data_IF_580481006453
#
_entry.id   IF_580481006453
#
_cell.length_a   1.000
_cell.length_b   1.000
_cell.length_c   1.000
_cell.angle_alpha   90.00
_cell.angle_beta   90.00
_cell.angle_gamma   90.00
#
_symmetry.space_group_name_H-M   'P 1'
#
loop_
_entity.id
_entity.type
_entity.pdbx_description
1 polymer ?
#
# COMPACT_ATOMS: atom_id res chain seq x y z
N UNK A 1 -28.87 10.55 -15.94
CA UNK A 1 -28.52 12.03 -16.44
C UNK A 1 -27.24 12.37 -15.73
N UNK A 2 -26.00 13.04 -16.40
CA UNK A 2 -24.82 12.64 -16.71
C UNK A 2 -24.76 14.56 -15.77
N UNK A 3 -24.06 14.74 -14.83
CA UNK A 3 -23.74 16.24 -14.25
C UNK A 3 -22.83 16.99 -15.49
N UNK A 4 -23.34 18.60 -15.76
CA UNK A 4 -22.30 18.94 -16.73
C UNK A 4 -21.14 19.43 -16.09
N UNK A 5 -19.81 19.15 -15.88
CA UNK A 5 -18.96 19.30 -15.28
C UNK A 5 -18.29 20.59 -15.71
N UNK A 6 -18.49 20.69 -16.92
CA UNK A 6 -17.70 22.26 -17.66
C UNK A 6 -18.37 23.43 -16.46
N UNK A 7 -19.72 23.22 -15.51
CA UNK A 7 -20.36 24.18 -14.53
C UNK A 7 -19.81 24.61 -13.10
N UNK A 8 -18.91 23.29 -12.83
CA UNK A 8 -18.57 22.83 -11.80
C UNK A 8 -17.41 24.11 -11.54
N UNK A 9 -17.88 24.79 -10.10
CA UNK A 9 -16.89 25.90 -9.74
C UNK A 9 -16.08 25.21 -8.85
N UNK A 10 -17.02 24.42 -7.43
CA UNK A 10 -15.87 23.25 -6.80
C UNK A 10 -15.80 22.25 -6.78
N UNK A 11 -15.15 21.28 -6.53
CA UNK A 11 -15.03 20.08 -6.68
C UNK A 11 -14.15 19.19 -5.16
N UNK A 12 -15.31 18.38 -4.76
CA UNK A 12 -14.98 17.91 -3.29
C UNK A 12 -14.48 16.56 -3.58
N UNK A 13 -13.03 16.15 -3.01
CA UNK A 13 -13.36 14.91 -2.97
C UNK A 13 -13.02 14.18 -1.75
N UNK A 14 -14.19 13.39 -1.67
CA UNK A 14 -14.23 13.07 -0.04
C UNK A 14 -13.41 11.01 -0.53
N UNK A 15 -12.46 10.84 0.64
CA UNK A 15 -11.44 9.98 0.72
C UNK A 15 -12.61 8.84 1.23
N UNK A 16 -12.36 7.16 0.74
CA UNK A 16 -13.06 6.54 0.93
C UNK A 16 -12.73 5.10 1.30
N UNK A 17 -11.00 5.51 1.56
CA UNK A 17 -10.39 4.73 2.23
C UNK A 17 -10.35 3.68 3.14
N UNK A 18 -10.30 2.74 3.90
CA UNK A 18 -10.26 1.96 4.95
C UNK A 18 -10.52 2.64 6.63
N UNK A 19 -9.71 3.42 6.55
CA UNK A 19 -9.40 4.44 7.70
C UNK A 19 -10.30 5.38 7.72
N UNK A 20 -10.59 6.07 6.60
CA UNK A 20 -11.41 7.19 6.44
C UNK A 20 -13.02 6.37 6.76
N UNK A 21 -13.99 5.23 6.25
CA UNK A 21 -14.70 4.78 6.36
C UNK A 21 -14.84 4.38 7.90
N UNK A 22 -13.77 3.59 8.50
CA UNK A 22 -13.42 3.48 10.36
C UNK A 22 -13.88 4.06 10.89
N UNK A 23 -13.24 5.41 10.58
CA UNK A 23 -13.56 6.72 11.26
C UNK A 23 -15.00 7.76 11.08
N UNK A 24 -15.68 6.93 10.26
CA UNK A 24 -17.19 6.88 10.02
C UNK A 24 -17.66 8.52 8.83
N UNK A 25 -16.59 8.44 8.11
CA UNK A 25 -16.53 9.17 7.34
C UNK A 25 -17.52 9.06 6.00
N UNK A 26 -18.41 8.01 5.65
CA UNK A 26 -19.19 8.06 5.10
C UNK A 26 -21.01 8.67 5.72
N UNK A 27 -20.55 9.24 6.93
CA UNK A 27 -22.07 9.96 7.51
C UNK A 27 -21.81 11.64 7.04
N UNK A 28 -20.73 11.65 7.16
CA UNK A 28 -19.99 13.47 6.69
C UNK A 28 -20.18 13.40 5.47
N UNK A 29 -20.41 12.19 4.49
CA UNK A 29 -20.48 12.39 2.97
C UNK A 29 -21.86 12.86 2.69
N UNK A 30 -22.43 11.95 3.62
CA UNK A 30 -24.00 11.88 3.00
C UNK A 30 -24.52 12.79 3.28
N UNK A 31 -24.06 13.82 4.78
CA UNK A 31 -24.77 15.38 4.93
C UNK A 31 -24.29 15.99 4.27
N UNK A 32 -23.24 15.84 3.86
CA UNK A 32 -22.32 17.16 2.43
C UNK A 32 -23.32 17.38 1.26
N UNK A 33 -23.75 15.76 0.77
CA UNK A 33 -23.86 15.62 -0.34
C UNK A 33 -25.63 15.79 -0.28
N UNK A 34 -26.52 15.56 0.77
CA UNK A 34 -27.90 16.08 1.46
C UNK A 34 -27.61 17.99 1.45
N UNK A 35 -26.54 18.19 2.13
CA UNK A 35 -26.77 19.57 1.99
C UNK A 35 -26.63 20.87 0.68
N UNK A 36 -25.70 20.02 -0.12
CA UNK A 36 -25.12 20.39 -1.85
C UNK A 36 -26.91 20.70 -2.38
N UNK A 37 -27.89 19.10 -2.16
CA UNK A 37 -28.92 19.10 -2.93
C UNK A 37 -30.18 20.07 -2.56
N UNK A 38 -29.81 20.50 -1.15
CA UNK A 38 -30.79 20.94 -0.58
C UNK A 38 -31.40 22.15 -0.65
N UNK A 39 -29.70 22.83 -0.76
CA UNK A 39 -29.04 24.41 -0.70
C UNK A 39 -29.25 24.73 -2.19
N UNK A 40 -29.69 23.95 -3.23
CA UNK A 40 -29.68 24.09 -4.57
C UNK A 40 -27.64 24.42 -5.14
N UNK A 41 -27.05 23.64 -4.36
CA UNK A 41 -25.54 24.17 -4.73
C UNK A 41 -25.49 22.78 -5.66
N UNK A 42 -26.01 21.83 -5.70
CA UNK A 42 -25.97 20.77 -6.58
C UNK A 42 -24.88 21.05 -7.92
N UNK A 43 -25.77 21.92 -9.07
CA UNK A 43 -25.08 22.00 -9.76
C UNK A 43 -23.77 22.34 -10.22
N UNK A 44 -23.50 23.27 -9.58
CA UNK A 44 -21.67 24.13 -9.73
C UNK A 44 -21.15 23.57 -8.26
N UNK A 45 -21.17 22.33 -8.18
CA UNK A 45 -20.55 21.96 -7.07
C UNK A 45 -20.42 20.19 -7.46
N UNK A 46 -19.05 19.92 -7.78
CA UNK A 46 -18.34 18.13 -8.16
C UNK A 46 -18.44 17.65 -7.39
N UNK A 47 -18.70 16.34 -6.68
CA UNK A 47 -18.66 15.08 -5.82
C UNK A 47 -17.65 14.52 -6.32
N UNK A 48 -16.67 13.66 -5.60
CA UNK A 48 -15.56 12.37 -6.00
C UNK A 48 -15.64 11.56 -5.43
N UNK A 49 -15.94 10.43 -5.33
CA UNK A 49 -15.12 9.36 -3.72
C UNK A 49 -14.00 9.27 -4.65
N UNK A 50 -13.36 9.01 -4.00
CA UNK A 50 -11.61 8.88 -4.21
C UNK A 50 -11.24 7.61 -3.05
N UNK A 51 -10.16 6.81 -3.82
CA UNK A 51 -9.30 5.48 -2.42
C UNK A 51 -8.71 6.41 -1.40
N UNK A 52 -7.87 5.62 -0.72
CA UNK A 52 -6.82 6.15 0.53
C UNK A 52 -6.18 7.38 -0.72
N UNK A 53 -6.31 7.98 0.35
CA UNK A 53 -5.30 9.67 0.08
C UNK A 53 -4.16 9.38 0.82
N UNK A 54 -3.51 8.26 1.62
CA UNK A 54 -2.42 8.13 2.14
C UNK A 54 -2.19 9.23 3.74
N UNK A 55 -3.35 9.50 3.74
CA UNK A 55 -3.38 10.44 5.42
C UNK A 55 -4.49 9.54 6.01
N UNK A 56 -3.95 8.43 6.71
CA UNK A 56 -5.26 7.82 7.18
C UNK A 56 -4.71 8.50 8.73
N UNK A 57 -3.81 8.35 9.69
CA UNK A 57 -3.54 9.19 10.61
C UNK A 57 -4.68 10.13 11.41
N UNK A 58 -4.93 11.03 10.16
CA UNK A 58 -5.80 12.30 9.85
C UNK A 58 -7.48 12.06 9.43
N UNK A 59 -7.64 10.74 9.23
CA UNK A 59 -8.96 10.34 9.03
C UNK A 59 -10.24 10.91 9.92
N UNK A 60 -11.29 10.88 9.20
CA UNK A 60 -11.72 11.01 7.91
C UNK A 60 -10.82 12.42 7.14
N UNK A 61 -10.20 12.32 5.82
CA UNK A 61 -9.71 13.44 5.21
C UNK A 61 -10.26 13.97 3.65
N UNK A 62 -10.65 14.95 3.65
CA UNK A 62 -11.27 15.96 2.07
C UNK A 62 -9.81 16.28 1.35
N UNK A 63 -10.21 16.46 0.18
CA UNK A 63 -9.78 17.60 -0.16
C UNK A 63 -10.42 18.04 -1.40
N UNK A 64 -10.31 19.83 -1.29
CA UNK A 64 -11.45 20.69 -2.34
C UNK A 64 -10.24 21.47 -2.77
N UNK A 65 -10.87 21.18 -3.97
CA UNK A 65 -10.65 22.03 -5.21
C UNK A 65 -11.72 22.93 -5.90
N UNK A 66 -11.04 24.23 -6.39
CA UNK A 66 -9.73 24.88 -6.52
C UNK A 66 -8.45 25.12 -5.47
N UNK A 67 -7.49 24.86 -5.44
CA UNK A 67 -6.66 25.63 -4.14
C UNK A 67 -6.32 24.65 -3.53
N UNK A 68 -5.89 23.28 -3.58
CA UNK A 68 -5.54 22.33 -3.15
C UNK A 68 -6.04 22.01 -1.76
N UNK A 69 -7.26 22.40 -0.95
CA UNK A 69 -7.79 22.60 0.34
C UNK A 69 -7.84 21.02 1.02
N UNK A 70 -6.57 20.75 1.64
CA UNK A 70 -6.82 19.53 2.32
C UNK A 70 -7.95 19.24 3.94
N UNK A 71 -8.15 18.90 3.97
CA UNK A 71 -9.15 19.40 5.55
C UNK A 71 -8.91 17.37 6.20
N UNK A 72 -9.02 17.45 7.20
CA UNK A 72 -8.80 16.55 8.22
C UNK A 72 -9.48 16.69 9.42
N UNK A 73 -9.69 15.39 10.17
CA UNK A 73 -10.79 14.72 11.41
C UNK A 73 -12.07 15.08 11.03
N UNK A 74 -12.61 14.50 9.92
CA UNK A 74 -14.18 15.27 9.58
C UNK A 74 -15.15 14.75 10.17
N UNK A 75 -16.10 15.94 10.61
CA UNK A 75 -17.28 15.01 11.16
C UNK A 75 -18.94 15.45 10.80
N UNK A 76 -20.17 15.26 10.49
CA UNK A 76 -20.69 16.02 9.93
C UNK A 76 -21.46 17.04 9.72
N UNK A 77 -20.65 17.81 11.23
CA UNK A 77 -20.95 19.13 11.08
C UNK A 77 -20.22 19.88 10.53
N UNK A 78 -18.62 19.58 10.67
CA UNK A 78 -17.78 20.17 9.82
C UNK A 78 -18.24 20.16 8.48
N UNK A 79 -18.26 18.97 7.85
CA UNK A 79 -19.04 18.89 6.21
C UNK A 79 -19.89 19.83 6.08
N UNK A 80 -20.59 19.94 7.04
CA UNK A 80 -21.95 21.36 6.61
C UNK A 80 -20.41 22.36 6.21
N UNK A 81 -20.06 23.16 7.34
CA UNK A 81 -19.62 23.73 7.27
C UNK A 81 -18.14 24.60 6.16
N UNK A 82 -17.67 23.46 6.01
CA UNK A 82 -16.88 23.60 4.62
C UNK A 82 -17.60 23.43 3.53
N UNK A 83 -18.33 22.87 3.75
CA UNK A 83 -19.43 22.65 1.88
C UNK A 83 -19.52 24.39 1.46
N UNK A 84 -20.18 24.90 3.10
CA UNK A 84 -20.73 26.13 3.06
C UNK A 84 -19.79 27.42 2.40
N UNK A 85 -18.42 27.28 3.48
CA UNK A 85 -17.39 28.02 3.30
C UNK A 85 -16.70 28.00 1.70
N UNK A 86 -16.95 27.15 1.03
CA UNK A 86 -16.48 26.66 -0.35
C UNK A 86 -17.62 27.46 -1.25
N UNK A 87 -18.67 26.70 -1.46
CA UNK A 87 -19.85 27.34 -1.99
C UNK A 87 -20.06 27.94 -2.22
N UNK A 88 -20.70 28.65 -0.97
CA UNK A 88 -21.02 30.16 -0.15
C UNK A 88 -20.51 31.51 -0.50
N UNK A 89 -19.38 31.39 0.26
CA UNK A 89 -18.24 32.04 0.82
C UNK A 89 -17.33 32.25 -0.03
N UNK A 90 -16.90 30.99 -0.55
CA UNK A 90 -15.56 30.98 -1.24
C UNK A 90 -14.68 31.15 -0.36
N UNK A 91 -14.45 30.89 0.63
CA UNK A 91 -13.42 30.53 1.46
C UNK A 91 -13.17 28.95 2.41
N UNK A 92 -12.29 28.68 2.93
CA UNK A 92 -11.65 28.08 3.65
C UNK A 92 -12.09 27.97 5.13
N UNK A 93 -12.33 26.93 5.61
CA UNK A 93 -11.75 27.00 7.43
C UNK A 93 -11.43 26.27 8.06
N UNK A 94 -9.56 27.32 8.41
CA UNK A 94 -8.49 27.13 8.44
C UNK A 94 -8.48 26.00 9.67
N UNK A 95 -9.17 26.18 10.40
CA UNK A 95 -8.97 25.32 11.95
C UNK A 95 -9.61 23.87 11.54
N UNK A 96 -9.85 23.38 10.56
CA UNK A 96 -9.90 22.22 10.04
C UNK A 96 -9.00 21.66 8.75
N UNK A 97 -8.00 22.53 8.39
CA UNK A 97 -7.00 22.23 7.54
C UNK A 97 -5.75 21.78 8.05
N UNK A 98 -5.76 20.34 6.90
CA UNK A 98 -4.31 19.73 6.75
C UNK A 98 -3.37 20.55 6.56
N UNK A 99 -3.69 20.82 5.28
CA UNK A 99 -2.80 21.73 4.23
C UNK A 99 -3.41 22.45 3.10
N UNK A 100 -2.60 23.16 2.86
CA UNK A 100 -3.51 24.30 1.60
C UNK A 100 -1.97 24.92 1.02
N UNK A 101 -2.40 25.14 -0.46
CA UNK A 101 -1.26 26.08 -1.41
C UNK A 101 -0.82 26.85 -0.56
N UNK A 102 0.78 26.91 -0.69
CA UNK A 102 1.13 27.74 -0.08
C UNK A 102 2.15 27.49 1.05
N UNK A 103 1.32 26.57 1.77
CA UNK A 103 2.15 25.91 3.06
C UNK A 103 3.27 25.25 2.61
N UNK A 104 4.61 25.90 3.43
CA UNK A 104 5.35 24.92 4.20
C UNK A 104 5.14 23.65 4.33
N UNK A 105 4.53 23.29 5.50
CA UNK A 105 4.50 22.41 6.34
C UNK A 105 3.11 21.81 6.30
N UNK A 106 2.63 20.61 6.61
CA UNK A 106 0.90 20.29 6.87
C UNK A 106 0.93 20.15 8.26
N UNK A 107 -0.18 20.36 8.89
CA UNK A 107 -0.59 20.37 10.26
C UNK A 107 -1.04 19.28 10.58
N UNK A 108 -0.61 18.00 11.32
CA UNK A 108 -1.11 17.02 11.84
C UNK A 108 -0.98 16.49 13.36
N UNK A 109 -2.06 16.23 13.70
CA UNK A 109 -2.06 16.11 15.58
C UNK A 109 -1.58 14.85 15.70
N UNK A 110 -1.42 14.08 14.37
CA UNK A 110 -1.33 12.40 14.37
C UNK A 110 -0.05 12.40 13.96
N UNK A 111 0.79 13.02 13.30
CA UNK A 111 1.92 12.92 12.47
C UNK A 111 2.80 11.66 13.33
N UNK A 112 2.96 10.32 11.87
CA UNK A 112 3.42 9.34 12.55
C UNK A 112 4.89 9.55 12.09
N UNK A 113 5.93 9.63 12.70
CA UNK A 113 6.92 9.37 12.35
C UNK A 113 7.47 7.63 12.20
N UNK A 114 8.08 7.67 10.39
CA UNK A 114 8.14 6.52 10.09
C UNK A 114 9.44 6.09 10.28
N UNK A 115 9.54 4.65 11.11
CA UNK A 115 10.70 4.21 11.12
C UNK A 115 11.38 3.99 10.34
N UNK A 116 12.75 4.00 9.98
CA UNK A 116 13.81 3.45 8.96
C UNK A 116 13.64 1.90 8.85
N UNK A 117 13.23 1.60 7.52
CA UNK A 117 13.39 -0.22 7.42
C UNK A 117 14.78 0.25 7.81
N UNK A 118 14.87 -1.44 8.71
CA UNK A 118 16.39 -1.97 9.08
C UNK A 118 16.97 -3.46 8.95
N UNK A 119 17.88 -3.93 8.88
CA UNK A 119 18.16 -5.12 9.15
C UNK A 119 18.73 -5.40 10.50
N UNK A 120 18.26 -6.58 11.05
CA UNK A 120 18.29 -6.83 12.65
C UNK A 120 19.21 -8.47 12.40
N UNK A 121 19.96 -8.19 13.56
CA UNK A 121 20.72 -9.87 13.50
C UNK A 121 19.70 -10.78 14.24
N UNK A 122 19.49 -11.97 13.23
CA UNK A 122 18.71 -13.21 14.02
C UNK A 122 19.27 -14.39 13.59
N UNK A 123 18.98 -14.71 14.46
CA UNK A 123 19.53 -16.85 14.62
C UNK A 123 18.28 -17.29 13.85
N UNK A 124 18.44 -17.40 12.92
CA UNK A 124 17.28 -18.02 11.83
C UNK A 124 17.30 -19.67 12.07
N UNK A 125 16.03 -20.51 12.26
CA UNK A 125 16.09 -21.92 12.12
C UNK A 125 17.20 -22.18 10.51
N UNK A 126 16.64 -21.95 9.69
CA UNK A 126 17.11 -22.21 8.28
C UNK A 126 18.23 -21.92 8.01
N UNK A 127 18.70 -20.48 8.22
CA UNK A 127 20.25 -19.94 7.58
C UNK A 127 20.91 -19.52 8.83
N UNK A 128 20.67 -19.80 9.98
CA UNK A 128 21.65 -19.75 11.02
C UNK A 128 21.74 -18.34 11.20
N UNK A 129 23.17 -17.58 11.31
CA UNK A 129 22.92 -15.99 11.86
C UNK A 129 22.81 -15.19 10.45
N UNK A 130 21.72 -14.77 10.44
CA UNK A 130 21.36 -13.69 9.45
C UNK A 130 20.86 -12.47 9.81
N UNK A 131 21.09 -11.29 8.58
CA UNK A 131 20.39 -10.23 8.87
C UNK A 131 19.41 -10.64 8.60
N UNK A 132 17.65 -9.83 9.51
CA UNK A 132 16.46 -9.64 8.92
C UNK A 132 15.58 -8.54 8.75
N UNK A 133 15.21 -8.30 8.10
CA UNK A 133 14.13 -7.04 7.35
C UNK A 133 12.64 -7.11 7.00
N UNK A 134 12.03 -6.77 7.83
CA UNK A 134 10.31 -6.73 6.84
C UNK A 134 9.80 -5.51 5.92
N UNK A 135 9.15 -5.97 4.88
CA UNK A 135 8.34 -4.80 4.35
C UNK A 135 6.87 -5.13 4.24
N UNK A 136 6.07 -4.32 3.91
CA UNK A 136 4.78 -4.35 3.90
C UNK A 136 4.64 -5.66 3.16
N UNK A 137 3.62 -6.33 3.36
CA UNK A 137 2.64 -7.50 2.46
C UNK A 137 1.95 -7.14 1.75
N UNK A 138 1.56 -6.32 1.49
CA UNK A 138 0.57 -5.78 0.80
C UNK A 138 0.80 -5.49 -0.51
N UNK A 139 -0.42 -5.50 -1.24
CA UNK A 139 -0.26 -5.75 -2.99
C UNK A 139 0.11 -4.54 -3.50
N UNK A 140 0.25 -3.34 -2.88
CA UNK A 140 0.68 -2.22 -3.42
C UNK A 140 2.88 -2.53 -3.20
N UNK A 141 2.57 -3.50 -2.38
CA UNK A 141 4.98 -3.98 -2.13
C UNK A 141 4.82 -4.93 -3.27
N UNK A 142 3.84 -6.20 -2.77
CA UNK A 142 4.31 -7.39 -3.46
C UNK A 142 3.63 -7.54 -5.05
N UNK A 143 2.93 -6.99 -5.62
CA UNK A 143 2.78 -7.04 -6.58
C UNK A 143 4.06 -6.12 -7.57
N UNK A 144 4.84 -5.13 -7.70
CA UNK A 144 5.30 -4.48 -8.30
C UNK A 144 6.71 -5.43 -8.07
N UNK A 145 6.93 -5.75 -6.78
CA UNK A 145 8.07 -6.44 -6.97
C UNK A 145 8.27 -8.21 -7.45
N UNK A 146 6.93 -8.48 -7.46
CA UNK A 146 7.03 -9.68 -8.64
C UNK A 146 7.00 -9.80 -9.65
N UNK A 147 6.26 -8.87 -10.33
CA UNK A 147 6.58 -7.94 -11.76
C UNK A 147 7.90 -7.93 -11.72
N UNK A 148 8.37 -6.73 -11.11
CA UNK A 148 9.93 -7.04 -11.47
C UNK A 148 10.70 -7.83 -11.72
N UNK A 149 10.50 -8.56 -10.83
CA UNK A 149 11.56 -10.36 -10.55
C UNK A 149 11.22 -11.05 -11.22
N UNK A 150 10.27 -11.55 -12.01
CA UNK A 150 9.80 -12.52 -12.62
C UNK A 150 9.69 -12.47 -14.23
N UNK A 151 9.10 -10.49 -14.20
CA UNK A 151 9.20 -10.51 -15.81
C UNK A 151 10.40 -9.83 -16.46
N UNK A 152 11.50 -9.34 -15.56
CA UNK A 152 12.71 -8.54 -15.98
C UNK A 152 14.03 -9.70 -15.57
N UNK A 153 14.09 -10.38 -14.39
CA UNK A 153 15.39 -10.72 -13.64
C UNK A 153 15.02 -12.36 -14.77
N UNK A 154 16.43 -13.22 -14.05
CA UNK A 154 15.91 -14.89 -14.27
C UNK A 154 17.52 -15.26 -13.26
N UNK A 155 17.46 -16.67 -13.10
CA UNK A 155 18.59 -17.16 -12.24
C UNK A 155 18.17 -17.39 -11.25
N UNK A 156 17.23 -17.00 -10.70
CA UNK A 156 16.99 -17.25 -8.83
C UNK A 156 15.93 -18.42 -8.72
N UNK A 157 16.20 -19.15 -7.40
CA UNK A 157 15.36 -20.05 -7.00
C UNK A 157 14.21 -19.77 -6.45
N UNK A 158 13.38 -20.95 -6.60
CA UNK A 158 11.98 -20.53 -5.83
C UNK A 158 11.89 -22.18 -4.89
N UNK A 159 11.58 -21.75 -3.84
CA UNK A 159 11.62 -23.16 -2.69
C UNK A 159 10.16 -23.11 -2.47
N UNK A 160 8.79 -23.84 -2.61
CA UNK A 160 8.19 -23.93 -2.22
C UNK A 160 7.46 -25.24 -0.37
N UNK A 161 6.12 -24.82 -0.24
CA UNK A 161 6.28 -25.96 1.05
C UNK A 161 6.74 -27.59 -0.04
N UNK A 162 7.02 -28.56 1.10
CA UNK A 162 7.37 -29.67 0.74
C UNK A 162 8.79 -29.67 0.25
N UNK A 163 9.57 -28.69 -0.20
CA UNK A 163 11.04 -28.37 -0.26
C UNK A 163 11.04 -28.81 -1.66
N UNK A 164 9.59 -28.47 -2.36
CA UNK A 164 9.78 -28.47 -4.04
C UNK A 164 10.55 -26.76 -4.47
N UNK A 165 11.79 -27.37 -5.17
CA UNK A 165 12.35 -26.30 -5.85
C UNK A 165 12.63 -26.50 -7.18
N UNK A 166 12.53 -24.92 -7.87
CA UNK A 166 12.27 -24.65 -8.82
C UNK A 166 13.29 -23.64 -9.42
N UNK A 167 13.93 -23.87 -10.20
CA UNK A 167 15.14 -22.72 -11.08
C UNK A 167 14.25 -21.80 -11.90
N UNK A 168 14.33 -20.34 -12.07
CA UNK A 168 13.97 -19.40 -12.71
C UNK A 168 14.67 -18.84 -13.82
N UNK A 169 14.81 -20.03 -15.14
CA UNK A 169 15.83 -19.34 -15.69
C UNK A 169 15.15 -18.46 -17.39
N UNK A 170 14.32 -18.60 -17.66
CA UNK A 170 12.96 -17.74 -17.85
C UNK A 170 11.94 -16.97 -17.67
N UNK A 171 11.66 -15.79 -18.03
CA UNK A 171 10.90 -14.95 -17.64
C UNK A 171 9.84 -15.61 -17.57
N UNK A 172 8.43 -15.12 -16.86
CA UNK A 172 7.40 -15.38 -15.85
C UNK A 172 6.64 -14.24 -16.47
N UNK A 173 5.13 -14.25 -17.16
CA UNK A 173 3.66 -13.06 -16.75
C UNK A 173 3.93 -13.17 -15.08
N UNK A 174 3.42 -12.11 -15.05
CA UNK A 174 2.70 -11.17 -13.45
C UNK A 174 1.38 -10.15 -13.73
N UNK A 175 0.31 -11.21 -13.27
CA UNK A 175 -0.86 -11.27 -13.32
C UNK A 175 -1.78 -10.80 -11.84
N UNK A 176 -2.12 -9.61 -11.71
CA UNK A 176 -3.44 -9.47 -10.70
C UNK A 176 -4.53 -8.93 -11.35
N UNK A 177 -5.33 -9.50 -11.60
CA UNK A 177 -6.73 -9.52 -12.52
C UNK A 177 -8.08 -9.44 -10.85
N UNK A 178 -7.43 -10.68 -10.05
CA UNK A 178 -8.59 -11.28 -9.40
C UNK A 178 -8.59 -9.67 -8.03
N UNK A 179 -9.55 -10.04 -7.27
CA UNK A 179 -9.33 -8.98 -6.11
C UNK A 179 -8.32 -9.54 -5.21
N UNK A 180 -7.84 -10.90 -4.89
CA UNK A 180 -6.87 -11.10 -4.02
C UNK A 180 -5.47 -11.69 -4.45
N UNK A 181 -5.87 -12.45 -6.00
CA UNK A 181 -4.90 -13.39 -6.36
C UNK A 181 -4.28 -12.51 -7.23
N UNK A 182 -2.99 -12.67 -6.89
CA UNK A 182 -1.81 -12.25 -7.77
C UNK A 182 -1.19 -14.03 -8.59
N UNK A 183 -0.96 -13.98 -9.73
CA UNK A 183 -0.45 -15.05 -10.57
C UNK A 183 0.97 -14.99 -11.13
N UNK A 184 1.70 -15.82 -11.21
CA UNK A 184 2.76 -16.05 -12.33
C UNK A 184 2.81 -17.53 -12.84
N UNK A 185 3.15 -17.00 -14.26
CA UNK A 185 2.72 -18.37 -14.79
C UNK A 185 4.09 -18.14 -16.17
N UNK A 186 4.10 -19.08 -16.55
CA UNK A 186 5.10 -19.65 -17.44
C UNK A 186 5.76 -21.32 -17.26
N UNK A 187 6.58 -21.17 -18.22
CA UNK A 187 7.19 -23.06 -18.60
C UNK A 187 7.34 -23.44 -17.31
N UNK A 188 7.99 -22.84 -16.90
CA UNK A 188 9.27 -23.23 -15.31
C UNK A 188 8.41 -23.42 -14.19
N UNK A 189 6.95 -22.47 -13.85
CA UNK A 189 6.13 -22.54 -12.88
C UNK A 189 5.25 -21.89 -13.00
N UNK A 190 4.15 -22.32 -12.54
CA UNK A 190 2.81 -21.37 -12.01
C UNK A 190 1.99 -21.52 -10.98
N UNK A 191 2.14 -20.66 -10.63
CA UNK A 191 1.26 -20.42 -8.81
C UNK A 191 0.59 -19.16 -8.41
N UNK A 192 0.06 -19.09 -7.92
CA UNK A 192 -0.78 -17.92 -7.04
C UNK A 192 -0.92 -17.71 -5.69
N UNK A 193 -0.43 -16.47 -5.29
CA UNK A 193 -0.43 -15.80 -3.76
C UNK A 193 -1.54 -14.98 -4.02
N UNK A 194 -2.54 -15.08 -2.47
CA UNK A 194 -3.09 -13.90 -2.31
C UNK A 194 -2.68 -12.74 -1.45
N UNK A 195 -2.36 -11.75 -2.16
CA UNK A 195 -1.82 -10.37 -1.94
C UNK A 195 -2.52 -9.67 -1.88
N UNK A 196 -3.97 -9.14 -2.16
CA UNK A 196 -4.93 -8.56 -2.19
C UNK A 196 -5.65 -8.40 -0.46
N UNK A 197 -6.14 -6.98 -0.70
CA UNK A 197 -6.84 -6.52 0.82
C UNK A 197 -7.98 -7.30 1.12
N UNK A 198 -7.65 -8.24 2.37
CA UNK A 198 -8.88 -8.90 3.32
C UNK A 198 -8.98 -8.13 4.80
N UNK A 199 -9.81 -7.57 4.38
CA UNK A 199 -10.44 -6.75 5.79
C UNK A 199 -11.27 -7.85 6.86
N UNK A 200 -11.49 -7.26 8.17
CA UNK A 200 -12.27 -7.94 8.75
C UNK A 200 -13.41 -8.16 8.33
N UNK A 201 -14.32 -7.23 7.99
CA UNK A 201 -15.52 -7.35 7.49
C UNK A 201 -15.43 -8.75 6.36
N UNK A 202 -14.99 -9.19 5.20
CA UNK A 202 -14.21 -9.57 4.07
C UNK A 202 -14.03 -11.04 4.73
N UNK A 203 -13.40 -11.01 5.75
CA UNK A 203 -12.96 -12.89 6.50
C UNK A 203 -13.61 -13.89 6.60
N UNK A 204 -14.98 -13.19 7.14
CA UNK A 204 -16.55 -14.53 7.21
C UNK A 204 -16.81 -15.10 5.47
N UNK A 205 -16.69 -14.54 4.21
CA UNK A 205 -17.15 -14.57 3.58
C UNK A 205 -15.89 -15.16 2.45
N UNK A 206 -14.74 -15.19 2.82
CA UNK A 206 -13.62 -15.00 2.09
C UNK A 206 -13.16 -16.62 2.22
N UNK A 207 -13.28 -17.70 0.98
CA UNK A 207 -12.81 -18.67 1.09
C UNK A 207 -11.50 -19.35 2.11
N UNK A 208 -11.37 -20.52 2.92
CA UNK A 208 -10.40 -20.82 3.48
C UNK A 208 -8.74 -21.16 2.99
N UNK A 209 -8.85 -20.97 1.50
CA UNK A 209 -7.89 -21.88 0.78
C UNK A 209 -6.83 -20.41 1.00
N UNK A 210 -8.17 -19.22 0.36
CA UNK A 210 -7.34 -18.28 0.22
C UNK A 210 -7.03 -17.16 1.39
N UNK A 211 -7.69 -17.51 2.66
CA UNK A 211 -6.91 -17.13 3.63
C UNK A 211 -5.73 -17.75 4.03
N UNK A 212 -4.99 -19.28 3.63
CA UNK A 212 -4.22 -19.59 4.17
C UNK A 212 -2.84 -19.44 2.80
N UNK A 213 -3.32 -18.85 2.08
CA UNK A 213 -1.89 -19.11 0.44
C UNK A 213 -1.76 -16.89 0.87
N UNK A 214 -2.84 -16.44 1.78
CA UNK A 214 -2.84 -14.73 1.94
C UNK A 214 -1.53 -14.51 2.79
N UNK A 215 -0.37 -13.80 2.05
CA UNK A 215 0.41 -13.39 2.80
C UNK A 215 0.58 -12.34 3.58
N UNK A 216 1.05 -12.84 4.61
CA UNK A 216 0.81 -11.74 5.66
C UNK A 216 2.08 -11.20 6.30
N UNK A 217 3.26 -12.08 6.33
CA UNK A 217 4.57 -11.70 6.31
C UNK A 217 5.71 -11.45 5.37
N UNK A 218 6.49 -10.73 5.18
CA UNK A 218 7.41 -10.82 3.85
C UNK A 218 8.86 -10.57 4.33
N UNK A 219 9.81 -11.45 4.98
CA UNK A 219 10.56 -11.30 5.16
C UNK A 219 12.34 -11.08 4.21
N UNK A 220 12.93 -10.20 3.98
CA UNK A 220 13.92 -10.21 3.43
C UNK A 220 15.26 -10.54 3.94
N UNK A 221 15.47 -11.75 4.05
CA UNK A 221 16.78 -12.62 4.83
C UNK A 221 17.87 -11.90 3.81
N UNK A 222 19.44 -11.30 4.41
CA UNK A 222 20.58 -11.09 4.14
C UNK A 222 21.78 -12.11 4.80
N UNK A 223 21.73 -12.75 4.11
CA UNK A 223 22.69 -13.95 4.26
C UNK A 223 24.33 -14.17 3.71
N UNK A 224 25.48 -13.37 4.48
CA UNK A 224 26.50 -12.79 4.03
C UNK A 224 27.41 -14.11 4.19
N UNK A 225 26.89 -14.97 4.87
CA UNK A 225 28.02 -16.11 4.86
C UNK A 225 27.75 -17.63 4.14
N UNK A 226 26.67 -16.99 3.30
CA UNK A 226 26.42 -18.48 2.13
C UNK A 226 27.29 -18.17 1.33
N UNK A 227 27.90 -19.12 0.19
CA UNK A 227 28.69 -18.63 -0.63
C UNK A 227 27.91 -18.71 -2.09
N UNK A 228 26.38 -19.49 -2.18
CA UNK A 228 25.86 -19.68 -3.56
C UNK A 228 24.92 -17.94 -3.37
N UNK A 229 24.24 -17.59 -2.42
CA UNK A 229 23.35 -16.65 -2.50
C UNK A 229 23.33 -15.22 -1.52
N UNK A 230 23.14 -14.07 -2.31
CA UNK A 230 23.14 -13.00 -1.47
C UNK A 230 22.50 -13.05 -0.03
N UNK A 231 20.66 -13.77 -0.41
CA UNK A 231 19.85 -13.61 0.51
C UNK A 231 18.80 -14.37 -0.23
N UNK A 232 16.98 -13.87 0.33
CA UNK A 232 16.53 -14.58 0.53
C UNK A 232 14.99 -13.39 0.74
N UNK A 233 13.73 -13.53 -0.02
CA UNK A 233 12.43 -13.20 0.16
C UNK A 233 11.98 -14.48 0.56
N UNK A 234 11.61 -14.37 2.29
CA UNK A 234 11.03 -15.10 2.57
C UNK A 234 9.34 -15.14 3.05
N UNK A 235 8.40 -15.68 2.45
CA UNK A 235 6.96 -15.53 2.55
C UNK A 235 6.47 -16.31 3.40
N UNK A 236 5.18 -16.06 4.28
CA UNK A 236 4.53 -16.16 5.41
C UNK A 236 3.17 -15.72 5.46
N UNK A 237 2.44 -16.81 5.67
CA UNK A 237 0.65 -16.09 5.88
C UNK A 237 0.61 -15.42 6.85
N UNK A 238 -0.37 -15.06 7.25
CA UNK A 238 -0.66 -14.55 8.35
C UNK A 238 -0.51 -15.29 9.62
N UNK A 239 -0.87 -16.49 9.78
CA UNK A 239 -0.85 -17.53 11.09
C UNK A 239 0.88 -17.52 10.82
N UNK A 240 1.84 -17.36 10.08
CA UNK A 240 3.38 -17.70 9.75
C UNK A 240 3.66 -19.36 9.39
N UNK A 241 2.34 -19.68 8.99
CA UNK A 241 2.59 -20.94 7.99
C UNK A 241 3.74 -20.52 6.39
N UNK A 242 4.92 -21.08 6.60
CA UNK A 242 5.65 -20.83 5.51
C UNK A 242 4.68 -20.90 4.32
N UNK A 243 5.23 -19.65 3.29
CA UNK A 243 4.47 -20.10 1.67
C UNK A 243 5.95 -20.22 0.61
N UNK A 244 6.75 -19.52 0.96
CA UNK A 244 7.85 -19.54 -0.54
C UNK A 244 8.90 -18.72 0.11
N UNK A 245 10.05 -19.65 -0.52
CA UNK A 245 10.97 -18.46 -0.13
C UNK A 245 11.60 -18.25 -1.96
N UNK A 246 12.29 -16.82 -2.08
CA UNK A 246 12.84 -16.61 -3.40
C UNK A 246 14.25 -16.71 -3.21
N UNK A 247 15.45 -17.28 -3.16
CA UNK A 247 16.49 -17.52 -3.17
C UNK A 247 17.09 -16.73 -4.17
N UNK A 248 18.28 -15.34 -3.88
CA UNK A 248 18.62 -14.54 -5.21
C UNK A 248 20.29 -14.82 -4.84
N UNK A 249 20.96 -15.07 -6.24
CA UNK A 249 22.18 -15.76 -6.62
C UNK A 249 22.93 -14.64 -6.46
N UNK A 250 24.51 -14.81 -5.39
CA UNK A 250 25.43 -13.44 -5.92
C UNK A 250 25.77 -13.29 -7.19
N UNK A 251 25.51 -14.14 -8.00
CA UNK A 251 25.90 -13.63 -10.13
C UNK A 251 24.44 -12.12 -10.06
N UNK A 252 23.69 -12.29 -9.22
CA UNK A 252 22.26 -11.33 -9.12
C UNK A 252 22.05 -10.43 -8.35
N UNK A 253 23.46 -9.26 -8.49
CA UNK A 253 23.32 -7.81 -7.99
C UNK A 253 22.02 -7.42 -8.12
N UNK A 254 21.53 -7.22 -9.03
CA UNK A 254 20.85 -6.13 -9.63
C UNK A 254 19.28 -6.23 -9.19
N UNK A 255 18.76 -7.68 -9.10
CA UNK A 255 17.75 -8.08 -8.17
C UNK A 255 17.89 -8.01 -6.93
N UNK A 256 18.93 -8.20 -5.93
CA UNK A 256 19.56 -7.44 -4.62
C UNK A 256 19.29 -6.08 -4.40
N UNK A 257 19.90 -5.33 -5.64
CA UNK A 257 19.85 -3.65 -5.39
C UNK A 257 18.32 -3.10 -5.11
N UNK A 258 17.81 -4.02 -6.04
CA UNK A 258 16.08 -3.78 -6.49
C UNK A 258 14.95 -3.90 -4.72
N UNK A 259 15.72 -5.19 -4.72
CA UNK A 259 15.29 -5.64 -2.96
C UNK A 259 15.75 -4.01 -1.95
N UNK A 260 16.77 -3.51 -2.18
CA UNK A 260 17.39 -3.20 -1.01
C UNK A 260 16.75 -1.63 -0.82
N UNK A 261 16.84 -0.93 -2.34
CA UNK A 261 16.25 0.79 -2.84
C UNK A 261 15.14 0.70 -2.64
N UNK A 262 14.21 -0.06 -4.12
CA UNK A 262 12.87 -0.11 -4.05
C UNK A 262 11.77 -1.15 -2.90
N UNK A 263 12.03 -2.09 -2.84
CA UNK A 263 10.83 -3.02 -1.83
C UNK A 263 11.21 -2.55 -0.12
N UNK A 264 13.03 -2.57 0.02
CA UNK A 264 12.64 -2.12 1.43
C UNK A 264 12.98 -0.45 1.50
N UNK A 265 13.03 0.28 0.73
CA UNK A 265 13.21 1.66 0.29
C UNK A 265 14.55 2.13 1.47
N UNK A 266 15.44 1.52 0.90
CA UNK A 266 17.03 2.04 1.58
C UNK A 266 17.94 2.73 1.22
N UNK A 267 18.61 3.05 1.52
CA UNK A 267 19.72 3.68 1.10
C UNK A 267 21.12 2.98 0.89
N UNK A 268 21.14 2.07 -0.11
CA UNK A 268 22.00 1.67 -0.72
C UNK A 268 23.71 1.69 0.09
N UNK A 269 24.16 2.74 -0.32
CA UNK A 269 25.08 3.51 -0.11
C UNK A 269 25.55 3.38 1.98
N UNK A 270 24.39 3.45 2.28
CA UNK A 270 24.08 3.43 3.92
C UNK A 270 24.03 1.80 4.20
N UNK A 271 23.54 0.83 3.45
CA UNK A 271 23.39 -0.44 3.50
C UNK A 271 24.80 -1.71 3.44
N UNK A 272 25.25 -0.81 2.46
CA UNK A 272 26.84 -1.52 2.23
C UNK A 272 27.49 -1.06 3.05
N UNK A 273 28.07 0.21 3.70
CA UNK A 273 28.80 0.76 4.93
C UNK A 273 28.38 0.63 6.21
N UNK A 274 27.27 -0.57 6.66
CA UNK A 274 26.88 -1.51 7.70
C UNK A 274 28.47 -2.07 7.96
N UNK A 275 29.11 -1.73 8.47
CA UNK A 275 30.20 -1.81 9.34
C UNK A 275 30.10 -3.23 10.69
N UNK A 276 30.45 -4.15 11.31
CA UNK A 276 29.70 -5.41 11.92
C UNK A 276 30.82 -5.63 12.53
#
# INVERSE_FOLDING_TARGET
MGKNVAKAKTTFLFCDGGSCKKANGEMAVREARAHLRNEELWDDTHTIRTRCNGRCEDAPTWIVEPGNFWYKNLTPEKAIEIVDGHTKNNQSIPEYLLFQDGWKNMVSDNERSLKPVVFNRKTDSEYGNVLVSRSSASDQYLYPLFKKLFEHFTGFRITFPNNVEIMISKKHQVEYTDVFDMIVSGEETNFKLAIGPITKVMEKDVAQEIKDRKVGVAEVIWDRENSEYIGYLRLKNRKGKFLMTISIPKSNNDAWNYFLSIYLNMDINKVMNLEF
#
